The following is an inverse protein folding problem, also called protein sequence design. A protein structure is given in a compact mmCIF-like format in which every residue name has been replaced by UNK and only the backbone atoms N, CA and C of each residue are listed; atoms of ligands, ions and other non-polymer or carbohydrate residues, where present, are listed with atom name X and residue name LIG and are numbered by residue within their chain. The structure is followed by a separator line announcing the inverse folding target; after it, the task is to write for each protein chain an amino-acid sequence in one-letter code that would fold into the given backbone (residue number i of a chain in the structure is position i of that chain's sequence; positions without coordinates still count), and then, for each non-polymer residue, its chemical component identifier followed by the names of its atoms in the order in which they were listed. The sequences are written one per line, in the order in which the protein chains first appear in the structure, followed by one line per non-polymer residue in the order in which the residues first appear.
data_IF_944200732566
#
_entry.id   IF_944200732566
#
_cell.length_a   1.000
_cell.length_b   1.000
_cell.length_c   1.000
_cell.angle_alpha   90.00
_cell.angle_beta   90.00
_cell.angle_gamma   90.00
#
_symmetry.space_group_name_H-M   'P 1'
#
loop_
_entity.id
_entity.type
_entity.pdbx_description
1 polymer ?
#
# COMPACT_ATOMS: atom_id res chain seq x y z
N UNK A 1 -36.65 22.46 -5.69
CA UNK A 1 -35.02 22.04 -6.03
C UNK A 1 -35.48 21.24 -6.97
N UNK A 2 -34.01 20.67 -7.45
CA UNK A 2 -33.29 20.30 -8.65
C UNK A 2 -32.64 18.84 -8.36
N UNK A 3 -32.84 18.04 -8.95
CA UNK A 3 -31.99 16.59 -8.95
C UNK A 3 -31.59 15.96 -10.21
N UNK A 4 -30.52 15.85 -9.98
CA UNK A 4 -29.83 15.03 -11.69
C UNK A 4 -28.35 14.64 -11.10
N UNK A 5 -27.49 14.29 -12.66
CA UNK A 5 -26.27 13.80 -12.09
C UNK A 5 -25.41 15.06 -11.29
N UNK A 6 -24.71 14.69 -11.09
CA UNK A 6 -23.62 15.62 -10.11
C UNK A 6 -22.73 16.46 -11.58
N UNK A 7 -22.30 17.51 -10.67
CA UNK A 7 -21.84 18.66 -12.10
C UNK A 7 -22.68 18.85 -12.95
N UNK A 8 -24.28 18.82 -12.90
CA UNK A 8 -25.04 19.43 -13.95
C UNK A 8 -26.08 19.98 -13.37
N UNK A 9 -25.91 20.48 -11.99
CA UNK A 9 -26.59 21.18 -11.80
C UNK A 9 -27.26 22.83 -12.60
N UNK A 10 -28.52 23.32 -12.77
CA UNK A 10 -28.72 24.30 -12.92
C UNK A 10 -28.65 25.72 -12.33
N UNK A 11 -28.42 26.68 -12.60
CA UNK A 11 -28.61 27.84 -12.05
C UNK A 11 -29.87 28.26 -11.31
N UNK A 12 -29.89 28.82 -10.48
CA UNK A 12 -31.44 29.22 -9.32
C UNK A 12 -32.42 30.17 -10.43
N UNK A 13 -33.29 29.55 -10.15
CA UNK A 13 -34.44 30.34 -10.99
C UNK A 13 -34.18 31.87 -10.08
N UNK A 14 -35.15 33.16 -11.24
CA UNK A 14 -35.02 34.30 -10.93
C UNK A 14 -35.47 34.93 -9.98
N UNK A 15 -37.02 33.88 -9.56
CA UNK A 15 -37.89 33.85 -8.24
C UNK A 15 -37.55 33.52 -6.66
N UNK A 16 -36.69 32.02 -7.29
CA UNK A 16 -36.02 31.94 -6.23
C UNK A 16 -34.19 32.13 -6.22
N UNK A 17 -33.73 32.80 -6.17
CA UNK A 17 -32.27 33.07 -6.71
C UNK A 17 -31.26 32.73 -5.81
N UNK A 18 -31.38 32.35 -4.63
CA UNK A 18 -30.40 32.23 -4.00
C UNK A 18 -30.45 30.43 -3.75
N UNK A 19 -29.31 29.92 -3.29
CA UNK A 19 -28.89 28.59 -3.16
C UNK A 19 -28.95 27.82 -1.68
N UNK A 20 -29.92 27.63 -1.17
CA UNK A 20 -29.69 27.15 0.27
C UNK A 20 -29.64 25.71 0.22
N UNK A 21 -29.53 24.99 -0.36
CA UNK A 21 -29.20 23.64 -0.23
C UNK A 21 -28.07 22.88 -1.09
N UNK A 22 -27.29 22.36 -0.93
CA UNK A 22 -26.45 21.80 -2.11
C UNK A 22 -26.25 20.02 -1.27
N UNK A 23 -26.31 18.49 -1.93
CA UNK A 23 -26.23 17.59 -1.11
C UNK A 23 -26.32 16.44 -2.57
N UNK A 24 -25.71 15.14 -1.74
CA UNK A 24 -25.45 14.28 -3.14
C UNK A 24 -26.26 12.93 -2.59
N UNK A 25 -26.27 12.33 -3.71
CA UNK A 25 -26.71 10.58 -3.62
C UNK A 25 -26.22 9.70 -4.33
N UNK A 26 -26.42 8.61 -3.91
CA UNK A 26 -25.81 8.04 -4.79
C UNK A 26 -24.50 7.89 -4.71
N UNK A 27 -23.61 7.58 -3.81
CA UNK A 27 -22.31 7.09 -3.26
C UNK A 27 -22.00 5.83 -4.08
N UNK A 28 -20.77 6.25 -4.91
CA UNK A 28 -19.70 5.41 -5.27
C UNK A 28 -18.84 5.60 -4.78
N UNK A 29 -18.36 4.04 -4.21
CA UNK A 29 -16.91 3.57 -3.41
C UNK A 29 -15.85 3.08 -4.80
N UNK A 30 -14.92 3.89 -5.44
CA UNK A 30 -13.59 3.80 -6.34
C UNK A 30 -12.67 3.16 -5.03
N UNK A 31 -12.03 2.06 -6.18
CA UNK A 31 -10.80 1.29 -5.58
C UNK A 31 -10.63 0.78 -4.46
N UNK A 32 -10.38 -0.52 -3.60
CA UNK A 32 -10.18 -0.75 -2.56
C UNK A 32 -8.35 -0.41 -2.80
N UNK A 33 -8.00 -0.37 -1.38
CA UNK A 33 -6.92 -0.57 -0.90
C UNK A 33 -5.99 -1.13 -2.52
N UNK A 34 -4.61 -0.41 -2.67
CA UNK A 34 -4.15 -1.31 -3.76
C UNK A 34 -3.18 -2.41 -3.30
N UNK A 35 -2.91 -3.49 -4.48
CA UNK A 35 -2.68 -4.06 -3.92
C UNK A 35 -1.20 -4.34 -3.11
N UNK A 36 -0.99 -5.17 -2.16
CA UNK A 36 0.54 -5.03 -1.53
C UNK A 36 1.20 -5.98 -2.68
N UNK A 37 2.10 -5.69 -2.56
CA UNK A 37 3.53 -5.97 -3.78
C UNK A 37 4.92 -6.02 -2.79
N UNK A 38 5.76 -7.44 -2.81
CA UNK A 38 6.85 -7.44 -2.73
C UNK A 38 7.95 -7.69 -3.31
N UNK A 39 9.26 -7.07 -2.76
CA UNK A 39 10.56 -7.46 -3.44
C UNK A 39 10.62 -8.90 -3.50
N UNK A 40 11.36 -9.05 -4.55
CA UNK A 40 11.77 -11.11 -4.64
C UNK A 40 12.53 -10.89 -3.15
N UNK A 41 12.59 -12.42 -3.06
CA UNK A 41 13.83 -13.13 -2.18
C UNK A 41 15.16 -13.32 -2.80
N UNK A 42 16.31 -12.85 -1.98
CA UNK A 42 17.38 -13.29 -3.13
C UNK A 42 18.56 -13.95 -1.82
N UNK A 43 19.28 -14.75 -2.84
CA UNK A 43 20.23 -15.47 -1.78
C UNK A 43 21.54 -14.24 -2.03
N UNK A 44 22.03 -14.90 -0.40
CA UNK A 44 23.05 -13.81 -0.09
C UNK A 44 24.05 -14.72 0.33
N UNK A 45 25.09 -14.37 -0.89
CA UNK A 45 26.65 -14.63 -0.19
C UNK A 45 27.02 -14.62 0.92
N UNK A 46 27.98 -15.44 1.63
CA UNK A 46 28.03 -15.32 2.77
C UNK A 46 29.87 -13.62 2.77
N UNK A 47 29.50 -13.06 3.85
CA UNK A 47 30.46 -11.76 3.78
C UNK A 47 31.27 -12.29 4.74
N UNK A 48 31.40 -12.60 5.87
CA UNK A 48 32.03 -13.25 6.67
C UNK A 48 33.35 -14.19 6.60
N UNK A 49 33.96 -13.90 5.97
CA UNK A 49 35.30 -14.64 5.59
C UNK A 49 36.74 -14.52 6.49
N UNK A 50 37.18 -15.95 6.98
CA UNK A 50 38.29 -15.57 8.25
C UNK A 50 39.19 -16.88 8.20
N UNK A 51 40.24 -16.35 8.55
CA UNK A 51 41.36 -16.98 8.41
C UNK A 51 42.58 -17.02 9.81
N UNK A 52 42.86 -18.58 9.84
CA UNK A 52 43.85 -18.40 10.86
C UNK A 52 45.49 -18.62 10.65
N UNK A 53 46.01 -18.32 11.13
CA UNK A 53 47.45 -18.85 10.50
C UNK A 53 48.57 -19.52 11.40
N UNK A 54 47.81 -19.89 13.20
CA UNK A 54 48.30 -20.50 14.01
C UNK A 54 47.51 -22.01 14.46
N UNK A 55 46.24 -21.88 13.91
CA UNK A 55 45.46 -22.95 14.27
C UNK A 55 45.09 -23.37 12.94
N UNK A 56 44.72 -25.12 12.53
CA UNK A 56 44.42 -25.48 11.64
C UNK A 56 43.20 -26.15 12.09
N UNK A 57 42.30 -25.76 12.89
CA UNK A 57 41.10 -26.49 13.71
C UNK A 57 40.21 -25.21 13.66
N UNK A 58 40.01 -23.80 13.35
CA UNK A 58 38.94 -23.08 13.19
C UNK A 58 38.87 -22.86 14.41
N UNK A 59 39.53 -22.93 15.79
CA UNK A 59 39.34 -22.63 17.17
C UNK A 59 40.43 -22.03 17.56
N UNK A 60 41.04 -20.78 17.00
CA UNK A 60 41.75 -19.56 17.35
C UNK A 60 41.62 -18.33 17.24
N UNK A 61 42.76 -17.48 16.97
CA UNK A 61 42.59 -15.87 16.08
C UNK A 61 42.44 -16.25 15.19
N UNK A 62 41.82 -15.65 14.83
CA UNK A 62 40.93 -15.59 13.29
C UNK A 62 40.79 -13.86 12.86
N UNK A 63 41.86 -13.87 11.39
CA UNK A 63 41.68 -12.78 10.81
C UNK A 63 40.37 -12.49 10.18
N UNK A 64 40.10 -11.32 9.91
CA UNK A 64 38.67 -10.94 8.90
C UNK A 64 39.28 -10.98 7.99
N UNK A 65 38.70 -11.20 6.08
CA UNK A 65 39.15 -10.54 5.20
C UNK A 65 37.93 -9.79 4.81
N UNK A 66 38.71 -8.60 4.23
CA UNK A 66 37.51 -7.55 4.05
C UNK A 66 37.05 -8.15 2.38
N UNK A 67 35.88 -7.99 2.27
CA UNK A 67 34.85 -8.39 0.99
C UNK A 67 33.85 -7.28 0.65
N UNK A 68 33.90 -6.65 -0.12
CA UNK A 68 32.91 -5.65 -0.51
C UNK A 68 31.42 -5.66 -0.01
N UNK A 69 30.92 -4.66 0.42
CA UNK A 69 29.55 -4.77 1.05
C UNK A 69 28.70 -5.26 -0.37
N UNK A 70 27.76 -6.26 -0.23
CA UNK A 70 26.69 -6.41 -1.73
C UNK A 70 28.00 -7.18 -2.47
N UNK A 71 29.03 -7.89 -2.29
CA UNK A 71 29.77 -8.86 -2.96
C UNK A 71 28.78 -9.52 -3.81
N UNK A 72 29.25 -9.84 -5.32
CA UNK A 72 28.45 -10.34 -6.07
C UNK A 72 29.19 -11.91 -6.69
N UNK A 73 30.82 -11.98 -5.72
CA UNK A 73 30.67 -13.46 -5.82
C UNK A 73 32.24 -13.25 -6.54
N UNK A 74 32.31 -12.32 -7.57
CA UNK A 74 33.29 -12.09 -8.32
C UNK A 74 34.52 -11.94 -7.67
N UNK A 75 36.04 -12.28 -8.50
CA UNK A 75 37.02 -12.14 -7.75
C UNK A 75 37.41 -11.23 -7.16
N UNK A 76 37.68 -10.86 -5.69
CA UNK A 76 38.59 -9.86 -5.09
C UNK A 76 39.99 -10.10 -4.70
N UNK A 77 40.81 -9.47 -4.61
CA UNK A 77 42.08 -9.25 -4.23
C UNK A 77 41.58 -8.68 -2.57
N UNK A 78 42.51 -9.58 -2.01
CA UNK A 78 42.47 -9.55 -0.50
C UNK A 78 43.92 -9.05 -0.11
N UNK A 79 43.90 -8.54 1.47
CA UNK A 79 45.43 -8.31 1.56
C UNK A 79 45.57 -9.48 1.82
N UNK A 80 47.11 -9.94 1.29
CA UNK A 80 47.97 -11.34 1.30
C UNK A 80 48.16 -11.48 2.99
N UNK A 81 47.55 -12.95 2.99
CA UNK A 81 47.78 -13.61 4.47
C UNK A 81 48.96 -14.72 4.13
N UNK A 82 50.01 -14.66 4.36
CA UNK A 82 51.63 -15.66 4.28
C UNK A 82 50.90 -16.83 5.25
N UNK A 83 51.03 -17.93 5.01
CA UNK A 83 51.04 -19.53 5.51
C UNK A 83 50.15 -19.63 6.38
N UNK A 84 48.93 -19.53 5.80
CA UNK A 84 47.26 -19.79 6.38
C UNK A 84 47.32 -20.92 6.45
N UNK A 85 46.53 -21.55 7.86
CA UNK A 85 46.25 -22.93 8.05
C UNK A 85 44.91 -23.24 8.30
N UNK A 86 44.01 -22.60 8.34
CA UNK A 86 42.56 -22.65 8.24
C UNK A 86 41.82 -21.75 8.02
N UNK A 87 40.90 -21.93 7.44
CA UNK A 87 39.84 -20.98 6.91
C UNK A 87 38.11 -21.06 7.36
N UNK A 88 37.72 -20.25 7.79
CA UNK A 88 36.09 -19.82 8.24
C UNK A 88 35.30 -19.58 7.39
N UNK A 89 34.23 -20.00 6.79
CA UNK A 89 33.47 -19.11 6.02
C UNK A 89 32.12 -19.23 6.27
N UNK A 90 31.59 -18.01 6.94
CA UNK A 90 29.95 -17.36 7.18
C UNK A 90 28.87 -18.31 6.51
N UNK A 91 27.61 -18.88 6.82
CA UNK A 91 26.75 -19.01 5.82
C UNK A 91 26.21 -18.38 4.78
N UNK A 92 25.63 -18.97 3.85
CA UNK A 92 24.67 -17.79 2.79
C UNK A 92 23.72 -17.51 3.48
N UNK A 93 23.16 -16.70 2.92
CA UNK A 93 21.69 -16.01 3.74
C UNK A 93 20.46 -16.07 2.60
N UNK A 94 19.12 -15.77 3.00
CA UNK A 94 18.51 -15.32 2.39
C UNK A 94 17.93 -13.87 2.87
N UNK A 95 18.23 -12.75 1.72
CA UNK A 95 17.87 -11.75 1.84
C UNK A 95 16.74 -11.79 1.46
N UNK A 96 16.20 -10.36 1.78
CA UNK A 96 14.56 -10.14 0.64
C UNK A 96 13.10 -10.66 0.87
N UNK A 97 12.62 -9.72 1.61
CA UNK A 97 11.18 -9.82 1.02
C UNK A 97 10.44 -8.50 2.18
N UNK A 98 10.59 -7.39 1.27
CA UNK A 98 10.30 -6.03 2.14
C UNK A 98 9.28 -5.69 0.80
N UNK A 99 8.31 -4.85 1.62
CA UNK A 99 6.95 -4.25 0.75
C UNK A 99 7.35 -2.99 -0.07
N UNK A 100 7.25 -3.03 -1.41
CA UNK A 100 7.89 -2.19 -2.01
C UNK A 100 6.78 -0.89 -2.37
N UNK A 101 5.69 -1.18 -1.66
CA UNK A 101 4.52 -0.41 -1.52
C UNK A 101 4.25 0.08 -0.10
N UNK A 102 4.79 1.02 0.99
CA UNK A 102 4.26 1.88 1.86
C UNK A 102 2.89 1.81 2.32
N UNK A 103 2.49 2.44 1.64
CA UNK A 103 1.22 3.50 1.73
C UNK A 103 0.15 3.20 0.44
N UNK A 104 -0.69 2.73 0.70
CA UNK A 104 -2.06 1.93 -0.05
C UNK A 104 -2.72 3.40 -0.48
N UNK A 105 -2.78 3.86 -1.76
CA UNK A 105 -4.28 4.94 -1.79
C UNK A 105 -5.23 4.72 -1.03
N UNK A 106 -5.74 6.05 -0.16
CA UNK A 106 -7.16 5.87 0.27
C UNK A 106 -8.47 5.20 -0.62
N UNK A 107 -9.37 4.98 0.03
CA UNK A 107 -10.69 4.56 -1.24
C UNK A 107 -11.11 5.98 -1.43
N UNK A 108 -11.55 6.30 -2.72
CA UNK A 108 -11.62 7.59 -3.20
C UNK A 108 -13.50 7.51 -3.61
N UNK A 109 -14.17 8.41 -3.07
CA UNK A 109 -15.44 8.52 -3.34
C UNK A 109 -15.73 9.53 -4.29
N UNK A 110 -17.31 9.31 -4.92
CA UNK A 110 -17.79 9.93 -5.81
C UNK A 110 -19.18 9.61 -5.52
N UNK A 111 -19.89 10.80 -6.38
CA UNK A 111 -21.54 10.93 -6.33
C UNK A 111 -22.05 10.77 -7.33
N UNK A 112 -22.97 9.80 -7.65
CA UNK A 112 -23.90 9.88 -8.76
C UNK A 112 -24.57 10.87 -9.15
N UNK A 113 -25.52 11.42 -8.04
CA UNK A 113 -26.48 12.61 -8.40
C UNK A 113 -26.40 13.51 -7.21
N UNK A 114 -26.94 14.70 -7.15
CA UNK A 114 -26.93 16.41 -6.77
C UNK A 114 -28.20 16.15 -6.90
N UNK A 115 -28.29 17.01 -5.40
CA UNK A 115 -29.69 18.07 -5.37
C UNK A 115 -29.06 19.35 -5.13
N UNK A 116 -29.85 20.56 -5.92
CA UNK A 116 -29.54 21.83 -5.52
C UNK A 116 -30.74 22.21 -4.95
N UNK A 117 -31.02 23.21 -3.82
CA UNK A 117 -32.59 23.60 -3.10
C UNK A 117 -32.18 25.23 -3.56
N UNK A 118 -33.55 25.80 -4.39
CA UNK A 118 -33.49 27.30 -4.14
C UNK A 118 -34.38 27.51 -3.61
N UNK A 119 -33.97 28.89 -3.17
CA UNK A 119 -35.35 29.67 -2.65
C UNK A 119 -34.91 31.51 -2.20
N UNK A 120 -36.20 31.84 -1.58
CA UNK A 120 -35.99 33.21 -1.49
C UNK A 120 -35.90 33.60 0.25
N UNK A 121 -35.23 34.19 0.88
CA UNK A 121 -35.05 34.86 1.94
C UNK A 121 -36.06 35.89 2.34
N UNK A 122 -37.29 35.88 1.59
CA UNK A 122 -38.07 36.98 2.12
C UNK A 122 -39.28 36.17 2.74
N UNK A 123 -39.72 36.29 4.06
CA UNK A 123 -40.62 35.01 4.44
C UNK A 123 -42.11 34.95 3.14
N UNK A 124 -42.55 33.80 3.34
CA UNK A 124 -43.64 33.68 2.89
C UNK A 124 -44.66 33.83 3.63
N UNK A 125 -45.92 34.82 2.71
CA UNK A 125 -46.89 34.65 3.29
C UNK A 125 -47.72 33.92 3.96
N UNK A 126 -48.50 34.15 4.98
CA UNK A 126 -49.64 33.35 6.07
C UNK A 126 -50.49 33.01 5.32
N UNK A 127 -51.38 31.96 4.80
CA UNK A 127 -52.79 31.95 4.32
C UNK A 127 -53.67 32.31 5.12
N UNK A 128 -54.46 32.95 4.36
CA UNK A 128 -56.02 33.57 5.16
C UNK A 128 -56.17 32.67 6.69
N UNK A 129 -55.78 33.19 7.10
CA UNK A 129 -56.60 32.94 8.62
C UNK A 129 -55.93 31.30 8.99
N UNK A 130 -55.13 30.99 9.16
CA UNK A 130 -54.29 29.47 9.65
C UNK A 130 -52.67 29.78 9.79
N UNK A 131 -52.65 29.45 10.69
CA UNK A 131 -50.71 28.95 10.87
C UNK A 131 -50.03 28.33 9.69
N UNK A 132 -50.52 28.10 8.69
CA UNK A 132 -50.36 27.29 7.83
C UNK A 132 -49.91 28.34 6.70
N UNK A 133 -48.18 28.18 5.91
CA UNK A 133 -47.59 28.86 4.98
C UNK A 133 -48.08 28.73 3.54
N UNK A 134 -48.75 29.77 2.83
CA UNK A 134 -48.71 29.67 1.44
C UNK A 134 -48.00 29.39 1.06
N UNK A 135 -48.38 27.90 -0.12
CA UNK A 135 -47.03 27.67 -1.23
C UNK A 135 -47.95 28.17 -2.25
N UNK A 136 -46.72 28.81 -3.59
CA UNK A 136 -47.52 28.92 -4.86
C UNK A 136 -48.23 27.80 -5.50
N UNK A 137 -49.72 27.98 -6.36
CA UNK A 137 -50.35 26.54 -6.36
C UNK A 137 -49.64 25.63 -7.37
N UNK A 138 -48.96 26.09 -8.70
CA UNK A 138 -48.64 26.16 -9.26
C UNK A 138 -47.31 27.20 -9.90
N UNK A 139 -45.75 26.40 -9.75
CA UNK A 139 -44.72 27.04 -10.46
C UNK A 139 -44.33 25.86 -11.91
N UNK A 140 -45.38 25.35 -12.61
CA UNK A 140 -44.89 25.29 -13.93
C UNK A 140 -43.23 24.65 -13.57
N UNK A 141 -42.54 23.30 -13.88
CA UNK A 141 -41.13 22.98 -13.80
C UNK A 141 -40.15 23.99 -14.65
N UNK A 142 -39.46 24.89 -14.00
CA UNK A 142 -39.00 25.46 -14.99
C UNK A 142 -37.25 25.22 -14.77
N UNK A 143 -36.65 24.54 -15.61
CA UNK A 143 -34.94 24.26 -15.73
C UNK A 143 -35.09 22.70 -14.95
N UNK A 144 -36.24 22.21 -14.68
CA UNK A 144 -36.52 20.93 -14.25
C UNK A 144 -36.27 21.41 -12.20
N UNK A 145 -36.46 22.09 -11.99
CA UNK A 145 -36.77 22.01 -10.47
C UNK A 145 -38.33 22.04 -10.49
N UNK A 146 -38.56 21.45 -9.32
CA UNK A 146 -39.26 20.62 -8.57
C UNK A 146 -40.18 21.35 -7.12
N UNK A 147 -41.39 21.66 -6.62
CA UNK A 147 -41.69 22.24 -5.64
C UNK A 147 -41.25 21.23 -4.44
N UNK A 148 -40.65 21.12 -3.62
CA UNK A 148 -40.61 20.59 -2.40
C UNK A 148 -40.51 21.33 -0.90
N UNK A 149 -40.75 20.30 0.04
CA UNK A 149 -40.74 20.47 1.25
C UNK A 149 -39.47 20.19 1.85
N UNK A 150 -38.65 20.95 2.89
CA UNK A 150 -37.34 19.87 3.36
C UNK A 150 -37.59 19.74 4.77
N UNK A 151 -37.70 18.47 5.05
CA UNK A 151 -37.17 18.06 6.46
C UNK A 151 -35.64 17.61 6.69
N UNK A 152 -35.37 18.20 8.01
CA UNK A 152 -34.18 17.44 8.42
C UNK A 152 -34.33 16.32 9.11
N UNK A 153 -33.60 15.43 9.32
CA UNK A 153 -33.67 14.15 10.07
C UNK A 153 -33.88 12.74 9.36
N UNK A 154 -33.56 11.45 10.02
CA UNK A 154 -33.70 10.49 9.68
C UNK A 154 -35.08 9.39 9.74
N UNK A 155 -36.36 10.46 10.07
CA UNK A 155 -37.40 9.72 9.67
C UNK A 155 -38.69 10.42 9.19
N UNK A 156 -38.42 10.49 8.02
CA UNK A 156 -39.59 11.10 7.33
C UNK A 156 -40.75 10.97 6.91
N UNK A 157 -41.65 10.61 7.01
CA UNK A 157 -42.74 10.11 6.14
C UNK A 157 -43.24 11.69 5.60
N UNK A 158 -42.93 11.75 3.99
CA UNK A 158 -43.34 12.93 3.35
C UNK A 158 -45.11 13.42 3.93
N UNK A 159 -45.69 15.02 3.84
CA UNK A 159 -47.03 15.34 3.94
C UNK A 159 -47.86 14.60 2.83
N UNK A 160 -49.69 14.47 2.81
CA UNK A 160 -50.14 14.69 1.67
C UNK A 160 -49.84 15.44 0.99
N UNK A 161 -49.92 15.41 -0.52
CA UNK A 161 -50.10 15.99 -1.42
C UNK A 161 -47.86 16.30 -1.93
N UNK A 162 -46.99 15.56 -1.78
CA UNK A 162 -45.72 15.19 -1.44
C UNK A 162 -45.27 13.99 -1.17
N UNK A 163 -45.55 13.28 -2.42
CA UNK A 163 -45.60 11.70 -2.30
C UNK A 163 -44.21 11.06 -2.67
N UNK A 164 -43.33 12.17 -3.47
CA UNK A 164 -42.00 11.76 -3.22
C UNK A 164 -40.76 12.00 -2.50
N UNK A 165 -40.90 10.93 -1.66
CA UNK A 165 -39.63 11.98 -0.30
C UNK A 165 -38.45 10.75 -1.01
N UNK A 166 -36.89 12.03 -1.48
CA UNK A 166 -35.36 11.67 -1.72
C UNK A 166 -34.60 12.55 -0.47
N UNK A 167 -33.96 11.37 -0.07
CA UNK A 167 -32.69 11.69 0.60
C UNK A 167 -31.31 12.28 0.12
N UNK A 168 -30.72 12.72 0.72
CA UNK A 168 -29.28 13.53 0.14
C UNK A 168 -28.40 14.20 0.97
N UNK A 169 -27.51 13.81 1.04
CA UNK A 169 -25.92 13.91 2.11
C UNK A 169 -25.24 14.96 1.52
N UNK A 170 -24.77 16.24 3.11
CA UNK A 170 -24.22 17.05 2.86
C UNK A 170 -22.19 16.50 2.28
N UNK A 171 -22.37 15.36 2.78
CA UNK A 171 -20.59 14.55 2.47
C UNK A 171 -20.86 13.72 3.03
N UNK A 172 -19.88 12.96 2.90
CA UNK A 172 -18.95 11.94 3.38
C UNK A 172 -17.87 11.88 4.51
N UNK A 173 -18.09 11.45 5.53
CA UNK A 173 -16.83 11.26 6.67
C UNK A 173 -15.85 9.78 6.25
N UNK A 174 -15.03 10.38 5.69
CA UNK A 174 -13.96 9.26 5.61
C UNK A 174 -13.14 8.61 6.66
N UNK A 175 -13.96 7.62 7.26
CA UNK A 175 -12.83 6.65 8.12
C UNK A 175 -12.22 5.37 7.92
N UNK A 176 -12.22 5.26 6.43
CA UNK A 176 -11.50 4.08 6.05
C UNK A 176 -10.09 4.13 6.04
N UNK A 177 -9.50 3.19 6.31
CA UNK A 177 -7.94 3.03 6.29
C UNK A 177 -7.82 1.48 5.38
N UNK A 178 -6.30 1.58 5.00
CA UNK A 178 -5.57 -0.04 4.56
C UNK A 178 -4.69 -0.12 5.92
N UNK A 179 -5.25 -1.45 5.79
CA UNK A 179 -4.22 -2.45 6.64
C UNK A 179 -2.61 -2.08 6.06
N UNK A 180 -1.43 -2.22 6.78
CA UNK A 180 -0.32 -1.76 6.26
C UNK A 180 0.20 -3.47 5.71
N UNK A 181 1.12 -3.40 4.29
CA UNK A 181 1.62 -4.17 3.77
C UNK A 181 2.38 -4.76 4.35
N UNK A 182 2.95 -6.04 4.72
CA UNK A 182 3.72 -7.04 5.05
C UNK A 182 4.12 -8.24 4.25
N UNK A 183 5.24 -8.74 4.13
CA UNK A 183 5.95 -9.31 3.17
C UNK A 183 6.13 -10.90 3.96
N UNK A 184 5.58 -11.91 4.00
CA UNK A 184 6.18 -12.99 4.35
C UNK A 184 6.92 -14.05 3.56
N UNK A 185 7.91 -14.74 3.68
CA UNK A 185 8.55 -15.27 2.93
C UNK A 185 7.74 -17.19 3.15
N UNK A 186 7.94 -17.19 1.81
CA UNK A 186 6.90 -18.70 1.63
C UNK A 186 7.93 -19.50 0.91
N UNK A 187 7.73 -20.69 1.30
CA UNK A 187 8.42 -22.04 0.64
C UNK A 187 9.75 -22.46 1.69
N UNK A 188 10.27 -23.19 0.83
CA UNK A 188 11.60 -23.59 1.52
C UNK A 188 12.59 -23.23 0.36
N UNK A 189 13.90 -22.60 1.09
CA UNK A 189 14.87 -21.77 0.60
C UNK A 189 16.68 -22.55 0.47
N UNK A 190 16.85 -22.90 -0.62
CA UNK A 190 18.16 -23.21 -1.06
C UNK A 190 19.25 -22.44 -1.58
N UNK A 191 20.27 -22.06 -0.41
CA UNK A 191 21.20 -20.97 -1.07
C UNK A 191 22.62 -21.79 -0.54
N UNK A 192 23.43 -22.37 -1.84
CA UNK A 192 24.20 -23.08 -1.49
C UNK A 192 25.51 -22.36 -2.25
N UNK A 193 27.00 -22.14 -1.63
CA UNK A 193 27.49 -21.15 -2.97
C UNK A 193 29.14 -22.38 -2.69
N UNK A 194 29.68 -22.11 -3.21
CA UNK A 194 31.64 -22.52 -3.38
C UNK A 194 32.25 -21.63 -3.30
N UNK A 195 33.00 -21.37 -2.07
CA UNK A 195 34.16 -20.02 -2.03
C UNK A 195 35.17 -20.55 -2.56
N UNK A 196 35.50 -20.29 -3.12
CA UNK A 196 37.17 -20.16 -3.81
C UNK A 196 38.22 -19.20 -3.25
N UNK A 197 39.16 -19.96 -2.74
CA UNK A 197 40.57 -19.14 -2.33
C UNK A 197 41.69 -19.25 -3.06
N UNK A 198 42.41 -18.23 -3.42
CA UNK A 198 43.89 -18.26 -4.25
C UNK A 198 44.64 -17.99 -3.71
N UNK A 199 46.15 -18.53 -4.20
CA UNK A 199 47.47 -17.78 -3.97
C UNK A 199 47.74 -16.91 -4.55
N UNK A 200 46.94 -16.66 -5.62
CA UNK A 200 47.39 -15.32 -6.25
C UNK A 200 46.43 -14.29 -6.54
N UNK A 201 46.65 -12.79 -6.64
CA UNK A 201 45.29 -11.65 -6.95
C UNK A 201 44.69 -12.02 -8.09
N UNK A 202 44.57 -12.64 -8.65
CA UNK A 202 43.55 -13.24 -9.95
C UNK A 202 43.02 -14.02 -10.37
N UNK A 203 42.81 -14.53 -9.13
CA UNK A 203 41.75 -15.86 -8.87
C UNK A 203 42.03 -16.95 -9.84
N UNK A 204 43.48 -17.14 -10.50
CA UNK A 204 43.62 -18.17 -11.36
C UNK A 204 44.42 -19.38 -10.62
N UNK A 205 45.15 -19.61 -9.44
CA UNK A 205 45.38 -20.71 -8.50
C UNK A 205 44.80 -21.04 -7.52
N UNK A 206 43.71 -21.73 -7.67
CA UNK A 206 42.73 -22.39 -6.38
C UNK A 206 43.71 -23.08 -5.23
N UNK A 207 43.35 -22.82 -4.55
CA UNK A 207 44.36 -23.11 -3.60
C UNK A 207 43.09 -24.43 -2.48
N UNK A 208 41.86 -23.49 -2.61
CA UNK A 208 40.95 -24.53 -1.69
C UNK A 208 39.77 -24.17 -2.00
N UNK A 209 38.36 -25.46 -1.64
CA UNK A 209 37.35 -25.00 -1.89
C UNK A 209 36.38 -24.95 -0.98
N UNK A 210 35.38 -24.46 -0.44
CA UNK A 210 34.63 -24.52 0.57
C UNK A 210 33.52 -24.36 0.49
N UNK A 211 32.05 -24.98 1.09
CA UNK A 211 31.09 -25.11 0.35
C UNK A 211 30.06 -24.78 1.43
N UNK A 212 29.77 -23.02 2.01
CA UNK A 212 28.63 -22.67 2.78
C UNK A 212 27.92 -22.94 2.77
N UNK A 213 26.66 -23.58 3.53
CA UNK A 213 25.18 -23.68 2.20
C UNK A 213 24.13 -23.06 3.76
N UNK A 214 23.18 -22.68 3.22
CA UNK A 214 21.99 -21.83 4.57
C UNK A 214 22.01 -22.04 5.49
N UNK A 215 22.36 -20.99 6.49
CA UNK A 215 22.76 -20.58 8.17
C UNK A 215 23.47 -21.66 9.07
N UNK A 216 24.37 -22.29 7.85
CA UNK A 216 25.73 -23.17 8.38
C UNK A 216 26.63 -22.69 7.72
N UNK A 217 27.42 -21.97 8.89
CA UNK A 217 28.94 -21.66 8.74
C UNK A 217 30.33 -22.74 8.34
N UNK A 218 31.10 -23.05 7.67
CA UNK A 218 32.20 -24.11 7.26
C UNK A 218 33.15 -23.24 7.87
N UNK A 219 34.26 -24.55 7.99
CA UNK A 219 35.54 -24.46 8.57
C UNK A 219 36.18 -25.55 7.66
N UNK A 220 36.97 -25.48 7.78
CA UNK A 220 38.54 -26.51 6.90
C UNK A 220 40.14 -25.92 7.26
N UNK A 221 40.33 -26.86 7.46
CA UNK A 221 41.76 -26.79 7.72
C UNK A 221 42.53 -26.56 5.89
N UNK A 222 43.19 -25.79 5.73
CA UNK A 222 43.77 -25.24 4.33
C UNK A 222 45.05 -26.70 3.87
N UNK A 223 44.41 -27.69 2.93
CA UNK A 223 45.58 -28.52 2.78
C UNK A 223 47.28 -28.17 2.18
N UNK A 224 47.94 -28.86 2.91
CA UNK A 224 49.38 -28.42 1.91
C UNK A 224 49.95 -27.08 2.53
N UNK A 225 49.39 -26.62 3.71
CA UNK A 225 49.87 -24.86 4.40
C UNK A 225 50.23 -24.35 2.77
N UNK A 226 49.64 -23.72 2.44
CA UNK A 226 49.85 -22.43 0.69
C UNK A 226 50.85 -21.75 1.43
N UNK A 227 51.57 -21.10 0.48
CA UNK A 227 52.74 -20.38 1.26
C UNK A 227 52.03 -18.95 1.17
N UNK A 228 50.53 -18.60 0.80
CA UNK A 228 50.26 -17.60 0.99
C UNK A 228 48.31 -17.37 0.59
N UNK A 229 47.40 -16.99 0.82
CA UNK A 229 46.27 -16.34 0.10
C UNK A 229 45.94 -15.04 -0.27
N UNK A 230 45.71 -14.49 -1.37
CA UNK A 230 45.29 -13.22 -2.56
C UNK A 230 44.38 -12.89 -2.81
N UNK A 231 43.68 -13.84 -3.24
CA UNK A 231 42.10 -13.51 -3.43
C UNK A 231 41.06 -14.63 -3.30
N UNK A 232 39.50 -14.23 -3.57
CA UNK A 232 38.37 -14.84 -2.87
C UNK A 232 37.41 -14.66 -4.18
N UNK A 233 37.42 -15.72 -4.35
CA UNK A 233 35.61 -15.89 -5.69
C UNK A 233 34.93 -16.73 -5.07
N UNK A 234 33.35 -16.48 -5.22
CA UNK A 234 32.44 -17.25 -4.54
C UNK A 234 31.36 -17.51 -5.82
N UNK A 235 30.72 -18.72 -6.13
CA UNK A 235 29.94 -18.53 -6.90
C UNK A 235 28.41 -19.48 -5.78
N UNK A 236 27.36 -19.35 -6.56
CA UNK A 236 26.16 -19.98 -6.05
C UNK A 236 25.86 -21.50 -6.88
N UNK A 237 26.15 -22.68 -6.11
CA UNK A 237 25.62 -24.08 -6.70
C UNK A 237 23.81 -23.86 -6.82
N UNK A 238 23.15 -23.58 -5.88
CA UNK A 238 22.32 -23.55 -5.91
C UNK A 238 21.65 -21.94 -5.42
N UNK A 239 20.87 -21.09 -6.45
CA UNK A 239 20.21 -20.59 -5.66
C UNK A 239 18.53 -20.09 -6.08
N UNK A 240 17.90 -20.65 -4.89
CA UNK A 240 16.90 -20.89 -4.67
C UNK A 240 16.30 -20.09 -3.28
N UNK A 241 15.95 -19.26 -3.40
CA UNK A 241 15.89 -18.13 -2.23
C UNK A 241 14.28 -18.19 -2.36
N UNK A 242 13.60 -19.34 -2.49
CA UNK A 242 12.18 -18.96 -2.63
C UNK A 242 11.24 -17.71 -2.85
N UNK A 243 9.78 -18.02 -2.37
CA UNK A 243 9.06 -16.45 -2.79
C UNK A 243 8.86 -15.63 -1.10
N UNK A 244 8.36 -14.46 -2.22
CA UNK A 244 7.64 -13.74 -1.17
C UNK A 244 5.95 -13.74 -0.89
N UNK A 245 5.31 -13.56 -0.06
CA UNK A 245 3.85 -13.36 -0.49
C UNK A 245 3.51 -11.93 -0.10
N UNK A 246 2.70 -11.32 -0.46
CA UNK A 246 2.37 -9.71 0.08
C UNK A 246 1.12 -10.52 1.16
N UNK A 247 1.35 -9.76 2.12
CA UNK A 247 0.04 -9.39 3.30
C UNK A 247 -0.25 -8.38 3.83
N UNK A 248 -1.87 -7.74 4.03
CA UNK A 248 -1.63 -6.70 4.25
C UNK A 248 -2.70 -6.21 2.72
N UNK A 249 -3.51 -4.79 2.74
CA UNK A 249 -3.72 -3.91 1.81
C UNK A 249 -5.23 -4.36 1.63
N UNK A 250 -5.87 -4.78 2.79
CA UNK A 250 -7.17 -5.04 2.77
C UNK A 250 -8.06 -3.51 3.42
N UNK A 251 -9.05 -3.22 2.99
CA UNK A 251 -9.72 -1.54 3.77
C UNK A 251 -10.21 -1.90 5.13
N UNK A 252 -10.50 -1.37 5.89
CA UNK A 252 -10.99 -1.37 6.96
C UNK A 252 -11.77 0.12 7.28
N UNK A 253 -12.63 -0.21 8.13
CA UNK A 253 -13.82 1.24 8.30
C UNK A 253 -14.64 0.93 6.74
N UNK A 254 -16.06 1.72 7.15
CA UNK A 254 -16.97 2.32 6.53
C UNK A 254 -17.19 3.53 6.06
N UNK A 255 -17.15 3.90 4.96
CA UNK A 255 -17.74 5.99 5.05
C UNK A 255 -18.84 6.00 5.50
N UNK A 256 -18.83 6.94 6.35
CA UNK A 256 -20.31 7.26 6.71
C UNK A 256 -21.02 8.62 6.62
N UNK A 257 -22.22 8.32 5.86
CA UNK A 257 -22.72 9.38 5.06
C UNK A 257 -23.13 10.50 6.24
N UNK A 258 -23.07 12.25 5.95
CA UNK A 258 -23.56 13.01 6.86
C UNK A 258 -24.72 14.20 6.96
N UNK A 259 -25.20 14.31 7.28
CA UNK A 259 -26.50 15.09 7.65
C UNK A 259 -27.44 15.00 6.38
N UNK A 260 -28.31 13.83 7.00
CA UNK A 260 -29.20 13.49 5.95
C UNK A 260 -30.38 14.29 5.77
N UNK A 261 -30.52 14.75 4.78
CA UNK A 261 -31.76 15.74 4.35
C UNK A 261 -32.94 14.86 3.73
N UNK A 262 -33.67 14.68 3.97
CA UNK A 262 -35.09 14.36 3.00
C UNK A 262 -35.74 15.66 2.31
N UNK A 263 -36.07 15.59 0.94
CA UNK A 263 -36.89 16.70 0.17
C UNK A 263 -37.89 15.66 -0.23
N UNK A 264 -39.16 16.36 0.25
CA UNK A 264 -40.42 15.94 -0.39
C UNK A 264 -41.41 16.49 -1.19
N UNK A 265 -41.09 15.93 -2.71
CA UNK A 265 -41.41 16.84 -3.42
C UNK A 265 -42.98 16.46 -4.26
N UNK A 266 -43.40 17.56 -4.60
CA UNK A 266 -44.59 16.81 -5.38
C UNK A 266 -44.41 16.69 -6.90
N UNK A 267 -45.15 15.38 -6.89
CA UNK A 267 -45.17 15.19 -8.55
C UNK A 267 -45.36 15.60 -9.54
N UNK A 268 -44.18 15.60 -9.91
CA UNK A 268 -44.51 16.41 -11.73
C UNK A 268 -46.23 15.99 -12.30
N UNK A 269 -46.95 17.20 -12.79
CA UNK A 269 -47.88 16.70 -13.56
C UNK A 269 -47.28 16.87 -14.94
#
# INVERSE_FOLDING_TARGET
MWKGANGKAPECPADAPMTLYEGYAGLNTFSACGPCECSPATCELPEDVEVSTSDGTCGGSLQSVEVPEGWDGSCVSIGSIDTPTSIRVGPTRVGGCEPVVHQLPRAAFTWNRMAKACGSLEPMEPCEGKETVCVPGSVAPRQGFEQCIVKVGDQVTCPPGYSEGTRFYSGVRDTTLCTLCTCRRWGESTCDATLRVHGDASCTSSQHELSPVLENAVCGALPGSPPQLASVETTFDVDEPGTCSPEGGQLHGTPTLQDPVTFCCRPAE
#
